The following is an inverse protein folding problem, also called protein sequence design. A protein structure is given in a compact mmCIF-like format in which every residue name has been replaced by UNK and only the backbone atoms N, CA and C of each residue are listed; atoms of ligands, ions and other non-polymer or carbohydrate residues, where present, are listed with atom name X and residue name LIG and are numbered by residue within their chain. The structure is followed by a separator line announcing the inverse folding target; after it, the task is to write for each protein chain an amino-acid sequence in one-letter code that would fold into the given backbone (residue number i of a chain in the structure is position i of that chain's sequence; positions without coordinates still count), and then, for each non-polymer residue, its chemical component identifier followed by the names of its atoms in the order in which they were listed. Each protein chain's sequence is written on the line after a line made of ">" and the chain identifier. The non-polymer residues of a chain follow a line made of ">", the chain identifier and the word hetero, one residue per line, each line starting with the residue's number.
data_IF_319451417822
#
_entry.id   IF_319451417822
#
_cell.length_a   1.000
_cell.length_b   1.000
_cell.length_c   1.000
_cell.angle_alpha   90.00
_cell.angle_beta   90.00
_cell.angle_gamma   90.00
#
_symmetry.space_group_name_H-M   'P 1'
#
loop_
_entity.id
_entity.type
_entity.pdbx_description
1 polymer ?
#
# COMPACT_ATOMS: atom_id res chain seq x y z
N UNK A 1 -36.57 8.78 9.29
CA UNK A 1 -35.69 9.39 8.81
C UNK A 1 -35.61 8.60 7.30
N UNK A 2 -35.30 8.75 6.21
CA UNK A 2 -34.71 8.32 4.55
C UNK A 2 -33.80 7.19 5.15
N UNK A 3 -33.73 6.00 4.97
CA UNK A 3 -32.42 4.90 5.16
C UNK A 3 -31.32 5.38 3.86
N UNK A 4 -30.31 6.08 4.62
CA UNK A 4 -28.68 6.57 3.52
C UNK A 4 -28.18 5.17 3.02
N UNK A 5 -28.50 5.28 1.62
CA UNK A 5 -27.59 4.55 0.82
C UNK A 5 -25.83 5.24 0.10
N UNK A 6 -24.91 4.02 0.78
CA UNK A 6 -23.73 4.17 0.27
C UNK A 6 -23.04 3.09 -1.03
N UNK A 7 -22.41 3.71 -2.15
CA UNK A 7 -21.81 2.59 -2.77
C UNK A 7 -20.46 2.73 -2.35
N UNK A 8 -19.33 1.97 -2.37
CA UNK A 8 -18.43 1.49 -1.98
C UNK A 8 -17.43 0.81 -3.56
N UNK A 9 -16.40 1.45 -3.99
CA UNK A 9 -16.26 1.06 -5.37
C UNK A 9 -14.58 0.41 -5.33
N UNK A 10 -14.41 -0.70 -5.32
CA UNK A 10 -13.26 -1.89 -4.97
C UNK A 10 -13.54 -2.54 -3.78
N UNK A 11 -13.11 -4.00 -3.95
CA UNK A 11 -13.21 -4.47 -2.83
C UNK A 11 -11.67 -4.97 -2.04
N UNK A 12 -10.69 -4.12 -2.28
CA UNK A 12 -9.37 -4.00 -1.44
C UNK A 12 -9.69 -3.24 -0.21
N UNK A 13 -8.42 -3.33 0.59
CA UNK A 13 -8.55 -3.25 2.19
C UNK A 13 -8.94 -1.86 2.10
N UNK A 14 -9.06 -0.83 1.63
CA UNK A 14 -9.35 0.47 2.17
C UNK A 14 -10.55 0.30 1.76
N UNK A 15 -11.50 -0.38 0.61
CA UNK A 15 -12.92 -0.11 0.35
C UNK A 15 -14.16 -0.72 0.94
N UNK A 16 -13.32 -1.99 1.19
CA UNK A 16 -13.79 -3.01 3.02
C UNK A 16 -14.01 -2.15 4.37
N UNK A 17 -12.31 -1.64 4.23
CA UNK A 17 -12.54 -0.71 5.82
C UNK A 17 -13.15 0.09 5.75
N UNK A 18 -14.09 0.74 4.20
CA UNK A 18 -14.88 2.49 4.50
C UNK A 18 -16.42 1.57 4.99
N UNK A 19 -16.72 0.45 3.69
CA UNK A 19 -17.66 0.01 4.08
C UNK A 19 -18.23 -0.68 5.30
N UNK A 20 -16.92 -1.16 6.04
CA UNK A 20 -16.77 -1.51 7.42
C UNK A 20 -17.43 -0.81 8.54
N UNK A 21 -16.68 0.80 8.45
CA UNK A 21 -16.87 2.02 9.35
C UNK A 21 -17.90 2.56 9.03
N UNK A 22 -18.83 2.60 7.79
CA UNK A 22 -19.75 3.35 7.66
C UNK A 22 -20.81 2.50 8.47
N UNK A 23 -21.11 0.63 8.40
CA UNK A 23 -21.81 -0.15 9.19
C UNK A 23 -21.71 -0.01 10.61
N UNK A 24 -20.48 0.57 11.32
CA UNK A 24 -20.21 0.27 12.08
C UNK A 24 -20.65 1.93 12.70
N UNK A 25 -20.49 3.20 12.22
CA UNK A 25 -20.62 4.70 12.55
C UNK A 25 -22.21 4.84 12.24
N UNK A 26 -23.07 4.08 11.50
CA UNK A 26 -24.54 4.17 10.60
C UNK A 26 -25.23 2.84 10.57
N UNK A 27 -25.69 2.22 11.68
CA UNK A 27 -25.82 0.75 11.77
C UNK A 27 -27.22 0.68 10.47
N UNK A 28 -28.28 1.85 10.50
CA UNK A 28 -29.13 1.97 9.76
C UNK A 28 -28.89 2.41 8.19
N UNK A 29 -27.74 2.36 7.62
CA UNK A 29 -27.26 2.24 6.16
C UNK A 29 -27.05 1.35 5.71
N UNK A 30 -27.00 1.26 4.00
CA UNK A 30 -27.24 0.81 3.23
C UNK A 30 -26.26 0.59 2.65
N UNK A 31 -25.16 -0.28 2.68
CA UNK A 31 -23.93 0.35 2.04
C UNK A 31 -23.89 -0.99 1.11
N UNK A 32 -23.43 -1.12 0.21
CA UNK A 32 -23.21 -1.83 -1.36
C UNK A 32 -21.94 -1.36 -2.32
N UNK A 33 -21.24 -2.68 -1.60
CA UNK A 33 -19.91 -2.53 -2.09
C UNK A 33 -19.51 -3.28 -3.64
N UNK A 34 -19.09 -3.02 -4.71
CA UNK A 34 -18.90 -3.52 -6.02
C UNK A 34 -16.83 -3.96 -6.15
N UNK A 35 -16.96 -4.95 -7.03
CA UNK A 35 -15.56 -5.68 -6.87
C UNK A 35 -15.61 -6.05 -8.28
N UNK A 36 -14.91 -5.40 -8.79
CA UNK A 36 -14.61 -6.03 -10.75
C UNK A 36 -14.17 -7.92 -10.54
N UNK A 37 -13.77 -8.26 -9.43
CA UNK A 37 -13.43 -9.33 -9.55
C UNK A 37 -14.33 -10.48 -8.76
N UNK A 38 -13.81 -11.67 -9.52
CA UNK A 38 -14.73 -12.72 -8.69
C UNK A 38 -14.70 -13.36 -7.12
N UNK A 39 -13.53 -12.25 -6.44
CA UNK A 39 -13.23 -11.71 -4.94
C UNK A 39 -12.78 -11.13 -4.17
N UNK A 40 -12.94 -10.37 -3.13
CA UNK A 40 -12.43 -9.67 -2.27
C UNK A 40 -10.31 -9.70 -2.23
N UNK A 41 -10.06 -8.79 -2.59
CA UNK A 41 -8.51 -8.33 -2.20
C UNK A 41 -7.77 -9.40 -2.99
N UNK A 42 -7.51 -9.27 -4.54
CA UNK A 42 -7.18 -9.91 -5.40
C UNK A 42 -5.87 -9.13 -5.97
N UNK A 43 -5.67 -7.97 -5.89
CA UNK A 43 -4.68 -7.08 -6.08
C UNK A 43 -3.87 -6.66 -4.81
N UNK A 44 -3.39 -5.07 -5.21
CA UNK A 44 -2.88 -4.83 -3.92
C UNK A 44 -2.67 -5.79 -2.45
N UNK A 45 -3.66 -5.69 -2.10
CA UNK A 45 -4.25 -6.42 -0.75
C UNK A 45 -3.22 -7.64 -0.19
N UNK A 46 -3.59 -8.71 -1.41
CA UNK A 46 -3.16 -9.82 -1.26
C UNK A 46 -1.53 -9.65 -1.85
N UNK A 47 -1.36 -8.53 -2.49
CA UNK A 47 0.61 -9.00 -3.80
C UNK A 47 1.24 -7.57 -2.60
N UNK A 48 1.73 -7.63 -1.13
CA UNK A 48 1.83 -7.13 -0.56
C UNK A 48 3.32 -7.50 0.52
N UNK A 49 4.14 -7.04 0.92
CA UNK A 49 4.88 -7.16 2.01
C UNK A 49 4.51 -8.09 3.41
N UNK A 50 3.32 -7.55 3.58
CA UNK A 50 2.60 -8.20 5.02
C UNK A 50 3.14 -7.20 6.41
N UNK A 51 4.22 -6.01 5.77
CA UNK A 51 4.29 -4.83 6.84
C UNK A 51 3.61 -4.02 7.64
N UNK A 52 3.10 -4.26 8.55
CA UNK A 52 2.76 -2.91 9.65
C UNK A 52 3.66 -2.40 9.92
N UNK A 53 3.67 -1.25 9.18
CA UNK A 53 4.44 0.07 9.42
C UNK A 53 4.73 0.95 10.27
N UNK A 54 5.45 1.51 11.09
CA UNK A 54 5.08 1.98 12.41
C UNK A 54 5.35 3.29 12.07
N UNK A 55 6.01 4.22 11.10
CA UNK A 55 5.80 5.51 10.74
C UNK A 55 6.81 5.87 10.67
N UNK A 56 7.93 5.68 10.89
CA UNK A 56 9.82 5.72 11.16
C UNK A 56 10.13 7.33 9.88
N UNK A 57 9.36 7.27 8.64
CA UNK A 57 10.05 7.75 7.38
C UNK A 57 9.05 8.89 7.31
N UNK A 58 7.96 9.33 7.63
CA UNK A 58 7.23 10.45 7.40
C UNK A 58 7.10 11.52 7.33
N UNK A 59 6.91 12.76 6.90
CA UNK A 59 7.14 14.24 7.45
C UNK A 59 6.02 14.40 8.84
N UNK A 60 6.36 14.96 9.77
CA UNK A 60 5.43 15.55 10.95
C UNK A 60 4.42 16.12 10.75
N UNK A 61 3.44 15.61 11.19
CA UNK A 61 1.94 15.79 11.20
C UNK A 61 1.52 16.11 9.86
N UNK A 62 2.19 15.49 8.74
CA UNK A 62 1.47 14.76 6.86
C UNK A 62 -0.09 13.71 7.87
N UNK A 63 -0.79 13.83 6.71
CA UNK A 63 -2.28 12.85 6.78
C UNK A 63 -1.39 10.94 6.94
N UNK A 64 -0.48 10.79 6.71
CA UNK A 64 0.51 9.62 6.03
C UNK A 64 0.93 8.67 7.19
N UNK A 65 1.60 10.61 8.37
CA UNK A 65 1.81 9.96 9.41
C UNK A 65 0.60 9.74 10.11
N UNK A 66 -0.01 10.70 10.91
CA UNK A 66 -1.35 10.11 12.01
C UNK A 66 -2.01 9.14 11.59
N UNK A 67 -2.56 9.05 10.11
CA UNK A 67 -3.13 8.09 9.94
C UNK A 67 -2.35 6.26 9.72
N UNK A 68 -1.05 6.41 9.82
CA UNK A 68 -0.12 5.10 10.03
C UNK A 68 -0.39 5.03 11.39
N UNK A 69 0.21 5.58 12.25
CA UNK A 69 0.32 5.73 13.52
C UNK A 69 -1.27 5.08 14.25
N UNK A 70 -2.38 6.08 13.76
CA UNK A 70 -3.84 5.38 14.16
C UNK A 70 -3.94 3.82 13.61
N UNK A 71 -3.73 3.81 12.26
CA UNK A 71 -3.61 2.52 11.78
C UNK A 71 -3.07 0.88 12.60
N UNK A 72 -1.66 1.67 12.89
CA UNK A 72 -1.01 0.41 13.38
C UNK A 72 -2.24 -0.35 14.79
N UNK A 73 -2.60 0.31 16.07
CA UNK A 73 -3.57 0.62 16.99
C UNK A 73 -4.59 -0.35 16.30
N UNK A 74 -5.10 0.22 15.18
CA UNK A 74 -6.15 -0.75 15.03
C UNK A 74 -6.51 -1.71 14.47
N UNK A 75 -4.85 -1.91 13.45
CA UNK A 75 -4.82 -3.28 12.91
C UNK A 75 -4.27 -4.20 13.88
N UNK A 76 -3.67 -3.61 14.66
CA UNK A 76 -3.35 -4.74 16.16
C UNK A 76 -4.70 -5.18 17.01
N UNK A 77 -5.32 -4.59 16.98
CA UNK A 77 -6.58 -4.66 17.68
C UNK A 77 -7.42 -5.41 17.30
N UNK A 78 -7.75 -5.11 15.90
CA UNK A 78 -8.58 -6.14 14.66
C UNK A 78 -7.85 -7.28 14.95
N UNK A 79 -6.64 -7.63 14.46
CA UNK A 79 -6.30 -8.84 14.66
C UNK A 79 -6.64 -9.35 15.90
N UNK A 80 -6.43 -8.68 16.70
CA UNK A 80 -6.47 -9.77 18.39
C UNK A 80 -8.20 -10.00 18.58
N UNK A 81 -9.15 -9.05 18.31
CA UNK A 81 -10.68 -8.94 18.46
C UNK A 81 -11.05 -10.52 17.52
N UNK A 82 -10.12 -10.67 16.11
CA UNK A 82 -10.86 -11.75 15.08
C UNK A 82 -9.92 -12.82 15.42
N UNK A 83 -8.87 -13.54 16.24
CA UNK A 83 -7.92 -14.15 16.14
C UNK A 83 -7.08 -14.29 14.72
N UNK A 84 -6.76 -13.28 14.16
CA UNK A 84 -5.81 -13.04 13.21
C UNK A 84 -4.37 -12.74 13.48
N UNK A 85 -3.45 -13.78 12.88
CA UNK A 85 -2.14 -13.87 13.38
C UNK A 85 -1.25 -12.09 12.93
N UNK A 86 -0.92 -12.01 14.05
CA UNK A 86 -0.20 -10.27 13.79
C UNK A 86 1.16 -10.59 14.69
N UNK A 87 2.34 -10.62 14.34
CA UNK A 87 3.70 -10.37 14.54
C UNK A 87 4.63 -9.56 14.90
N UNK A 88 4.62 -8.96 16.02
CA UNK A 88 5.65 -7.79 16.08
C UNK A 88 7.48 -8.77 16.19
N UNK A 89 7.65 -8.68 15.21
CA UNK A 89 8.80 -9.65 14.43
C UNK A 89 9.59 -8.29 14.83
N UNK A 90 9.81 -6.78 15.24
CA UNK A 90 10.63 -5.53 15.34
C UNK A 90 11.34 -5.58 13.40
N UNK A 91 12.18 -4.28 14.12
CA UNK A 91 12.72 -3.77 12.59
C UNK A 91 13.54 -3.11 12.91
N UNK A 92 14.78 -3.69 12.57
CA UNK A 92 16.11 -2.66 12.19
C UNK A 92 16.17 -1.94 10.53
N UNK A 93 16.67 -0.71 11.04
CA UNK A 93 17.23 0.06 10.00
C UNK A 93 18.27 0.34 9.91
N UNK A 94 19.08 -0.21 9.23
CA UNK A 94 20.69 -0.35 9.21
C UNK A 94 21.68 0.59 8.60
N UNK A 95 22.33 0.97 8.95
CA UNK A 95 23.59 1.91 8.23
C UNK A 95 24.92 1.46 8.14
N UNK A 96 25.63 1.28 7.21
CA UNK A 96 26.52 0.67 6.48
C UNK A 96 28.08 1.46 6.87
N UNK A 97 27.38 2.89 7.07
CA UNK A 97 28.92 3.80 6.96
C UNK A 97 28.48 5.13 7.22
N UNK A 98 29.24 6.23 7.48
CA UNK A 98 29.23 7.56 8.19
C UNK A 98 28.02 8.11 7.85
N UNK A 99 27.74 8.36 6.25
CA UNK A 99 26.61 8.82 5.47
C UNK A 99 25.32 8.22 5.55
N UNK A 100 25.47 7.08 5.98
CA UNK A 100 24.00 6.40 5.98
C UNK A 100 23.44 6.61 7.67
N UNK A 101 25.03 6.97 8.44
CA UNK A 101 24.35 6.74 9.52
C UNK A 101 23.80 8.14 10.43
N UNK A 102 24.57 9.20 9.59
CA UNK A 102 23.73 10.85 9.43
C UNK A 102 22.21 10.40 9.00
N UNK A 103 22.27 10.04 8.17
CA UNK A 103 20.75 9.73 7.34
C UNK A 103 19.47 9.38 8.56
N UNK A 104 20.56 8.21 9.02
CA UNK A 104 19.57 7.43 10.14
C UNK A 104 18.94 8.28 11.50
N UNK A 105 20.03 8.87 12.09
CA UNK A 105 19.68 9.95 12.76
C UNK A 105 18.69 10.95 12.66
N UNK A 106 18.57 11.70 11.64
CA UNK A 106 17.54 12.41 10.98
C UNK A 106 15.91 11.66 10.89
N UNK A 107 16.26 10.09 10.53
CA UNK A 107 15.23 9.22 10.69
C UNK A 107 14.84 9.02 12.12
N UNK A 108 15.15 8.62 12.81
CA UNK A 108 15.38 8.77 14.60
C UNK A 108 14.72 9.69 14.65
N UNK A 109 15.21 11.22 14.79
CA UNK A 109 14.90 12.41 15.27
C UNK A 109 13.14 12.44 14.41
N UNK A 110 12.69 12.09 12.96
CA UNK A 110 11.84 12.10 12.81
C UNK A 110 10.69 11.10 13.29
N UNK A 111 11.20 10.05 13.64
CA UNK A 111 9.70 9.00 13.94
C UNK A 111 9.75 9.30 15.43
N UNK A 112 10.86 10.02 16.56
CA UNK A 112 10.56 10.38 17.46
C UNK A 112 9.27 11.63 17.55
N UNK A 113 9.24 12.45 16.74
CA UNK A 113 8.49 13.36 16.60
C UNK A 113 7.14 12.98 16.24
N UNK A 114 7.18 11.80 15.32
CA UNK A 114 6.07 11.11 14.92
C UNK A 114 5.16 10.41 16.48
N UNK A 115 5.80 10.24 17.74
CA UNK A 115 5.37 9.81 18.70
C UNK A 115 5.54 8.18 18.04
N UNK A 116 6.48 7.65 17.54
CA UNK A 116 6.72 5.97 16.92
C UNK A 116 7.24 5.58 18.51
N UNK A 117 7.19 4.31 19.20
CA UNK A 117 7.04 4.17 20.43
C UNK A 117 8.37 3.14 20.46
N UNK A 118 8.87 3.32 21.96
CA UNK A 118 10.10 1.97 21.83
C UNK A 118 11.12 2.28 20.92
N UNK A 119 11.43 3.19 19.87
CA UNK A 119 12.23 2.98 18.85
C UNK A 119 13.59 3.13 19.67
N UNK A 120 14.75 2.86 19.19
CA UNK A 120 16.23 3.20 19.88
C UNK A 120 17.21 2.73 18.40
N UNK A 121 18.67 3.91 19.27
CA UNK A 121 19.63 3.83 18.47
C UNK A 121 20.53 2.39 18.62
N UNK A 122 20.91 1.70 17.90
CA UNK A 122 21.52 0.45 18.40
C UNK A 122 22.99 1.02 17.70
N UNK A 123 24.51 0.66 18.56
CA UNK A 123 25.44 0.51 17.76
C UNK A 123 26.14 -0.51 17.84
N UNK A 124 26.91 -0.93 16.69
CA UNK A 124 28.18 -2.01 16.69
C UNK A 124 27.46 -3.45 17.26
N UNK A 125 27.68 -4.13 17.83
CA UNK A 125 27.29 -5.14 19.04
C UNK A 125 25.45 -4.95 19.39
N UNK A 126 25.31 -3.60 19.91
CA UNK A 126 24.29 -3.84 20.14
C UNK A 126 23.64 -4.46 18.61
N UNK A 127 23.25 -4.36 18.04
CA UNK A 127 22.72 -4.80 16.33
C UNK A 127 22.79 -6.14 16.77
N UNK A 128 23.26 -7.09 17.03
CA UNK A 128 23.93 -8.60 17.16
C UNK A 128 23.21 -8.83 18.39
N UNK A 129 22.89 -8.44 19.32
CA UNK A 129 21.49 -8.60 20.13
C UNK A 129 20.06 -8.93 19.83
N UNK A 130 19.72 -8.33 18.72
CA UNK A 130 18.50 -8.34 18.02
C UNK A 130 18.67 -8.82 16.58
N UNK A 131 19.34 -9.15 16.31
CA UNK A 131 19.68 -9.65 15.04
C UNK A 131 21.41 -10.15 14.78
N UNK A 132 21.41 -11.07 15.12
CA UNK A 132 22.34 -11.76 15.37
C UNK A 132 23.46 -12.19 14.13
N UNK A 133 22.92 -11.79 13.28
CA UNK A 133 23.93 -12.11 11.51
C UNK A 133 23.91 -10.95 10.94
N UNK A 134 23.36 -10.10 11.68
CA UNK A 134 23.47 -8.65 11.12
C UNK A 134 24.29 -7.78 11.47
N UNK A 135 25.33 -7.60 10.14
CA UNK A 135 26.02 -6.34 10.42
C UNK A 135 25.62 -4.69 10.00
N UNK A 136 26.19 -3.82 10.83
CA UNK A 136 26.35 -2.49 10.48
C UNK A 136 27.63 -2.05 11.79
N UNK A 137 27.06 -0.27 11.30
CA UNK A 137 27.74 0.69 12.42
C UNK A 137 26.49 1.40 13.10
N UNK A 138 25.29 1.15 12.52
CA UNK A 138 24.54 1.79 13.81
C UNK A 138 22.62 1.40 13.11
N UNK A 139 22.14 0.89 13.73
CA UNK A 139 20.90 0.61 13.21
C UNK A 139 19.67 1.73 14.44
N UNK A 140 18.34 1.74 13.66
CA UNK A 140 17.32 1.75 14.62
C UNK A 140 16.36 1.09 14.87
N UNK A 141 16.42 0.73 15.40
CA UNK A 141 15.54 -0.30 16.25
C UNK A 141 14.03 0.09 16.47
N UNK A 142 13.09 -0.57 15.59
CA UNK A 142 11.62 -0.26 15.80
C UNK A 142 11.10 -1.65 16.63
N UNK A 143 10.74 -1.90 17.89
CA UNK A 143 10.02 -3.06 18.04
C UNK A 143 8.99 -3.49 17.89
N UNK A 144 8.05 -2.57 17.70
CA UNK A 144 6.23 -2.64 17.23
C UNK A 144 5.96 -2.76 15.66
N UNK A 145 7.48 -3.16 15.16
CA UNK A 145 7.10 -3.36 13.83
C UNK A 145 6.80 -4.66 13.76
N UNK A 146 5.90 -4.89 12.92
CA UNK A 146 5.02 -5.96 13.14
C UNK A 146 4.37 -6.60 11.53
N UNK A 147 4.03 -7.80 11.44
CA UNK A 147 3.83 -8.49 9.82
C UNK A 147 2.42 -9.05 10.25
N UNK A 148 1.58 -9.00 9.48
CA UNK A 148 0.51 -9.68 9.10
C UNK A 148 -0.17 -10.68 7.53
N UNK A 149 -0.95 -11.14 7.69
CA UNK A 149 -1.76 -10.70 6.17
C UNK A 149 -2.75 -10.24 5.97
N UNK A 150 -3.00 -9.23 5.17
CA UNK A 150 -3.77 -8.46 4.80
C UNK A 150 -4.63 -8.85 4.07
N UNK A 151 -4.15 -10.08 3.80
CA UNK A 151 -5.60 -10.77 2.82
C UNK A 151 -6.45 -11.55 3.45
N UNK A 152 -5.84 -12.19 4.61
CA UNK A 152 -6.82 -12.62 6.19
C UNK A 152 -7.60 -11.59 6.57
N UNK A 153 -7.20 -10.03 6.82
CA UNK A 153 -7.76 -9.24 7.36
C UNK A 153 -8.83 -8.57 6.80
N UNK A 154 -8.35 -8.47 4.83
CA UNK A 154 -9.71 -8.12 4.35
C UNK A 154 -10.65 -8.73 3.93
N UNK A 155 -10.15 -10.55 3.51
CA UNK A 155 -11.59 -11.36 3.57
C UNK A 155 -12.36 -11.94 5.25
N UNK A 156 -11.85 -11.12 6.38
CA UNK A 156 -12.94 -10.87 7.62
C UNK A 156 -13.29 -9.78 7.66
N UNK A 157 -13.09 -8.88 7.17
CA UNK A 157 -13.82 -7.39 6.78
C UNK A 157 -14.66 -7.90 6.02
N UNK A 158 -15.00 -8.38 5.11
CA UNK A 158 -15.67 -8.93 3.72
C UNK A 158 -17.00 -9.73 4.73
N UNK A 159 -16.09 -10.63 5.47
CA UNK A 159 -17.26 -11.47 6.52
C UNK A 159 -18.42 -10.77 7.10
N UNK A 160 -17.38 -9.70 8.06
CA UNK A 160 -17.91 -8.84 8.90
C UNK A 160 -18.95 -8.24 8.09
N UNK A 161 -18.98 -7.09 7.14
CA UNK A 161 -19.91 -7.18 6.24
C UNK A 161 -21.23 -6.97 5.84
N UNK A 162 -21.11 -8.52 5.25
CA UNK A 162 -22.18 -9.42 5.22
C UNK A 162 -23.49 -9.25 6.64
N UNK A 163 -22.18 -9.68 7.57
CA UNK A 163 -23.16 -10.03 9.31
C UNK A 163 -23.61 -8.62 9.65
N UNK A 164 -22.87 -7.50 9.15
CA UNK A 164 -23.62 -6.37 9.81
C UNK A 164 -25.04 -5.95 8.15
N UNK A 165 -25.40 -6.55 7.65
CA UNK A 165 -26.35 -6.44 6.93
C UNK A 165 -25.78 -5.47 5.19
N UNK A 166 -24.43 -5.52 5.19
CA UNK A 166 -24.47 -4.83 3.29
C UNK A 166 -24.01 -5.92 2.67
N UNK A 167 -23.74 -5.52 1.33
CA UNK A 167 -23.91 -6.18 0.26
C UNK A 167 -22.48 -5.78 -0.64
N UNK A 168 -22.33 -7.09 -1.59
CA UNK A 168 -20.62 -7.31 -1.47
C UNK A 168 -21.30 -7.53 -3.32
N UNK A 169 -20.96 -7.09 -4.08
CA UNK A 169 -21.25 -7.51 -5.92
C UNK A 169 -20.00 -7.60 -6.26
N UNK A 170 -20.00 -9.00 -6.23
CA UNK A 170 -18.38 -9.12 -7.21
C UNK A 170 -18.47 -9.31 -8.59
N UNK A 171 -17.95 -9.61 -9.34
CA UNK A 171 -17.41 -9.67 -11.05
C UNK A 171 -18.41 -8.14 -11.64
N UNK A 172 -18.51 -6.81 -11.00
CA UNK A 172 -19.34 -6.08 -10.87
C UNK A 172 -17.80 -5.21 -11.21
N UNK A 173 -17.04 -4.69 -12.64
CA UNK A 173 -16.47 -3.71 -13.16
C UNK A 173 -17.27 -2.15 -13.13
N UNK A 174 -16.95 -1.40 -12.31
CA UNK A 174 -17.74 0.36 -12.14
C UNK A 174 -16.98 1.10 -13.15
N UNK A 175 -17.51 1.05 -14.27
CA UNK A 175 -17.09 1.99 -15.03
C UNK A 175 -16.66 3.71 -14.95
N UNK A 176 -17.96 4.10 -14.29
CA UNK A 176 -18.36 5.20 -14.28
C UNK A 176 -18.75 5.88 -12.53
N UNK A 177 -19.22 7.01 -12.25
CA UNK A 177 -20.47 7.27 -11.06
C UNK A 177 -20.97 8.43 -11.86
N UNK A 178 -22.00 8.77 -11.88
CA UNK A 178 -22.77 9.95 -12.60
C UNK A 178 -23.77 10.53 -11.01
N UNK A 179 -23.60 11.46 -10.98
CA UNK A 179 -24.40 12.30 -10.05
C UNK A 179 -25.70 13.49 -10.92
N UNK A 180 -26.39 12.84 -10.53
CA UNK A 180 -27.86 13.16 -11.58
C UNK A 180 -28.55 14.11 -9.93
N UNK A 181 -28.30 15.33 -10.29
CA UNK A 181 -29.19 16.00 -9.39
C UNK A 181 -28.89 15.38 -7.71
N UNK A 182 -27.76 15.54 -7.22
CA UNK A 182 -27.39 14.71 -5.90
C UNK A 182 -27.53 13.62 -5.52
N UNK A 183 -28.26 12.52 -6.66
CA UNK A 183 -28.21 11.05 -6.39
C UNK A 183 -27.38 10.34 -7.08
N UNK A 184 -26.61 9.84 -6.90
CA UNK A 184 -25.25 8.59 -7.85
C UNK A 184 -26.03 7.72 -8.70
N UNK A 185 -25.44 7.43 -9.49
CA UNK A 185 -25.86 6.16 -10.29
C UNK A 185 -24.41 5.37 -10.91
N UNK A 186 -24.39 4.42 -10.27
CA UNK A 186 -22.93 3.50 -10.41
C UNK A 186 -22.90 2.66 -12.18
N UNK A 187 -22.74 3.19 -12.96
CA UNK A 187 -22.21 2.30 -14.01
C UNK A 187 -21.35 1.03 -14.42
N UNK A 188 -22.55 0.27 -14.67
CA UNK A 188 -21.03 -0.95 -14.88
C UNK A 188 -20.50 -1.56 -15.75
N UNK A 189 -19.35 -2.06 -16.52
CA UNK A 189 -18.69 -2.36 -17.56
C UNK A 189 -19.24 -4.05 -17.78
N UNK A 190 -20.08 -4.13 -18.59
CA UNK A 190 -20.54 -5.57 -18.94
C UNK A 190 -19.80 -6.19 -20.41
N UNK A 191 -19.84 -7.26 -20.90
CA UNK A 191 -18.98 -7.53 -22.50
C UNK A 191 -20.35 -6.80 -23.45
N UNK A 192 -21.47 -6.98 -23.32
CA UNK A 192 -22.45 -6.24 -24.22
C UNK A 192 -22.60 -4.66 -23.81
N UNK A 193 -21.78 -4.20 -23.16
CA UNK A 193 -21.62 -2.46 -22.83
C UNK A 193 -21.67 -2.02 -21.28
N UNK A 194 -21.92 -0.73 -21.39
CA UNK A 194 -22.20 -0.36 -19.99
C UNK A 194 -23.58 -0.55 -19.44
N UNK A 195 -24.29 -0.84 -18.67
CA UNK A 195 -25.14 -0.84 -17.81
C UNK A 195 -25.81 0.00 -16.61
N UNK A 196 -26.88 0.66 -16.55
CA UNK A 196 -27.02 1.14 -14.61
C UNK A 196 -26.83 -0.16 -13.93
N UNK A 197 -26.23 0.61 -12.54
CA UNK A 197 -27.21 -0.54 -11.49
C UNK A 197 -28.54 -0.21 -11.28
N UNK A 198 -29.31 -1.17 -10.78
CA UNK A 198 -30.54 -0.80 -10.55
C UNK A 198 -31.26 0.24 -9.49
N UNK A 199 -30.24 0.23 -8.46
CA UNK A 199 -30.37 0.78 -7.36
C UNK A 199 -29.71 1.95 -7.41
N UNK A 200 -29.94 3.65 -7.01
CA UNK A 200 -29.16 4.65 -7.10
C UNK A 200 -28.44 5.06 -5.16
N UNK A 201 -28.00 5.95 -5.43
CA UNK A 201 -26.64 5.41 -3.92
C UNK A 201 -27.15 7.27 -4.08
N UNK A 202 -26.89 7.86 -2.50
CA UNK A 202 -26.36 8.91 -1.90
C UNK A 202 -25.25 9.86 -1.56
N UNK A 203 -24.30 8.85 -1.44
CA UNK A 203 -22.82 8.76 -1.43
C UNK A 203 -22.28 7.31 -2.28
N UNK A 204 -21.06 8.12 -2.71
CA UNK A 204 -19.86 6.75 -2.98
C UNK A 204 -18.34 7.37 -2.98
N UNK A 205 -17.72 6.05 -2.32
CA UNK A 205 -16.74 6.68 -1.98
C UNK A 205 -15.79 5.23 -3.30
N UNK A 206 -14.71 6.48 -4.18
CA UNK A 206 -14.05 5.09 -4.67
C UNK A 206 -13.04 4.69 -3.74
N UNK A 207 -12.62 3.20 -3.83
CA UNK A 207 -10.86 2.85 -3.38
C UNK A 207 -10.52 1.68 -4.68
N UNK A 208 -10.48 2.41 -6.14
CA UNK A 208 -10.20 1.81 -7.02
C UNK A 208 -8.64 1.31 -7.41
N UNK A 209 -7.96 1.64 -6.39
CA UNK A 209 -6.57 1.27 -5.88
C UNK A 209 -5.63 1.52 -7.68
N UNK A 210 -4.97 0.49 -8.13
CA UNK A 210 -4.61 0.91 -9.98
C UNK A 210 -5.40 1.33 -11.03
N UNK A 211 -6.59 1.72 -10.39
CA UNK A 211 -7.55 2.03 -11.40
C UNK A 211 -7.53 3.45 -11.09
N UNK A 212 -7.73 3.91 -10.20
CA UNK A 212 -8.17 5.18 -9.15
C UNK A 212 -7.85 6.66 -9.71
N UNK A 213 -7.43 6.23 -10.65
CA UNK A 213 -7.36 8.21 -12.14
C UNK A 213 -8.46 7.60 -12.76
N UNK A 214 -8.16 6.84 -13.34
CA UNK A 214 -9.38 6.10 -14.91
C UNK A 214 -10.68 6.22 -13.88
N UNK A 215 -11.30 5.83 -13.14
CA UNK A 215 -12.45 5.49 -12.29
C UNK A 215 -12.95 7.46 -12.12
N UNK A 216 -11.77 8.03 -11.79
CA UNK A 216 -12.20 9.34 -11.19
C UNK A 216 -12.52 10.21 -12.11
N UNK A 217 -11.71 10.27 -13.34
CA UNK A 217 -12.21 10.67 -14.45
C UNK A 217 -12.98 10.50 -15.32
N UNK A 218 -13.30 9.44 -15.31
CA UNK A 218 -14.46 8.35 -16.12
C UNK A 218 -16.13 9.17 -15.18
N UNK A 219 -15.58 9.45 -14.09
CA UNK A 219 -17.13 9.75 -12.61
C UNK A 219 -17.06 11.90 -13.02
N UNK A 220 -15.78 12.35 -13.83
CA UNK A 220 -16.17 13.78 -14.06
C UNK A 220 -14.86 14.32 -13.09
N UNK A 221 -14.16 13.81 -12.54
CA UNK A 221 -12.72 14.28 -12.08
C UNK A 221 -11.79 15.12 -12.67
N UNK A 222 -10.76 15.80 -12.38
CA UNK A 222 -9.34 16.46 -12.56
C UNK A 222 -8.71 14.88 -13.52
N UNK A 223 -7.44 15.24 -14.39
CA UNK A 223 -7.03 14.29 -14.66
C UNK A 223 -5.49 14.47 -14.01
N UNK A 224 -5.34 14.82 -12.73
CA UNK A 224 -3.85 14.75 -11.87
C UNK A 224 -4.57 14.23 -10.45
N UNK A 225 -4.11 13.39 -9.83
CA UNK A 225 -2.39 12.97 -10.10
C UNK A 225 -3.13 11.44 -11.20
N UNK A 226 -1.72 10.78 -11.68
CA UNK A 226 -2.08 9.78 -12.78
C UNK A 226 -1.45 8.89 -12.16
N UNK A 227 -2.05 7.48 -11.89
CA UNK A 227 -1.28 6.18 -11.72
C UNK A 227 -0.14 5.92 -12.87
N UNK A 228 1.35 5.70 -12.33
CA UNK A 228 1.81 4.56 -12.95
C UNK A 228 2.11 3.85 -12.19
N UNK A 229 2.02 2.49 -13.05
CA UNK A 229 2.02 1.10 -12.24
C UNK A 229 3.75 0.69 -12.00
N UNK A 230 4.19 0.45 -10.59
CA UNK A 230 5.89 -0.33 -10.56
C UNK A 230 5.43 -1.11 -10.00
N UNK A 231 6.15 -2.27 -11.03
CA UNK A 231 6.29 -3.46 -9.91
C UNK A 231 7.22 -3.49 -9.11
N UNK A 232 7.08 -4.32 -7.98
CA UNK A 232 8.55 -5.07 -7.86
C UNK A 232 8.38 -6.27 -7.44
N UNK A 233 9.53 -7.13 -7.37
CA UNK A 233 9.85 -8.97 -7.40
C UNK A 233 10.34 -8.90 -6.14
N UNK A 234 9.55 -10.08 -5.22
CA UNK A 234 10.48 -10.23 -4.07
C UNK A 234 10.67 -11.72 -4.52
N UNK A 235 11.77 -12.22 -3.71
CA UNK A 235 12.51 -13.31 -4.09
C UNK A 235 12.49 -13.94 -2.38
N UNK A 236 11.76 -15.08 -2.15
CA UNK A 236 12.18 -16.20 -0.69
C UNK A 236 13.50 -16.73 -0.58
N UNK A 237 13.84 -16.97 0.51
CA UNK A 237 15.45 -17.82 0.70
C UNK A 237 14.65 -19.17 0.79
N UNK A 238 15.54 -19.81 0.44
CA UNK A 238 15.26 -21.26 0.61
C UNK A 238 15.53 -21.68 1.94
N UNK A 239 15.03 -22.66 2.19
CA UNK A 239 14.59 -22.91 3.66
C UNK A 239 15.69 -22.93 5.02
N UNK A 240 16.77 -23.77 4.70
CA UNK A 240 18.03 -23.63 5.22
C UNK A 240 18.58 -22.20 5.93
N UNK A 241 18.23 -21.26 4.88
CA UNK A 241 18.32 -20.08 5.35
C UNK A 241 17.38 -19.17 5.74
N UNK A 242 16.17 -19.87 6.27
CA UNK A 242 15.00 -18.89 6.39
C UNK A 242 15.02 -18.07 8.12
N UNK A 243 15.59 -19.05 9.00
CA UNK A 243 16.13 -18.69 10.51
C UNK A 243 17.48 -17.63 10.61
N UNK A 244 18.21 -16.94 9.34
CA UNK A 244 19.40 -16.46 9.58
C UNK A 244 18.81 -14.71 10.22
N UNK A 245 17.25 -14.85 9.76
CA UNK A 245 16.89 -13.36 10.10
C UNK A 245 15.72 -13.37 10.70
N UNK A 246 15.97 -12.90 11.84
CA UNK A 246 14.18 -13.06 12.58
C UNK A 246 13.66 -11.77 12.48
N UNK A 247 13.75 -10.77 12.25
CA UNK A 247 12.88 -9.80 11.96
C UNK A 247 12.68 -8.69 10.72
N UNK A 248 12.70 -7.73 10.63
CA UNK A 248 12.75 -7.18 9.34
C UNK A 248 14.14 -6.13 9.40
N UNK A 249 14.71 -6.74 8.23
CA UNK A 249 16.37 -5.66 8.14
C UNK A 249 15.89 -4.92 6.95
N UNK A 250 16.28 -3.00 6.75
CA UNK A 250 15.85 -2.28 5.72
C UNK A 250 17.51 -1.99 5.71
N UNK A 251 17.88 -1.61 4.48
CA UNK A 251 18.61 0.01 4.32
C UNK A 251 18.00 1.25 4.82
N UNK A 252 18.97 1.82 5.07
CA UNK A 252 18.89 3.89 5.16
C UNK A 252 18.59 4.07 4.08
N UNK A 253 17.61 4.60 3.44
CA UNK A 253 16.89 5.00 2.22
C UNK A 253 18.22 6.27 1.47
N UNK A 254 18.57 6.35 0.75
CA UNK A 254 19.15 6.70 -0.17
C UNK A 254 18.01 8.11 -1.15
N UNK A 255 18.17 9.46 -0.64
CA UNK A 255 17.53 10.20 -1.68
C UNK A 255 17.51 10.89 -2.82
N UNK A 256 18.86 10.06 -3.50
CA UNK A 256 19.15 9.87 -4.77
C UNK A 256 17.96 8.96 -5.75
N UNK A 257 17.47 7.82 -4.94
CA UNK A 257 17.07 6.84 -5.25
C UNK A 257 15.41 6.97 -4.94
N UNK A 258 14.19 6.86 -5.57
CA UNK A 258 12.73 7.11 -5.88
C UNK A 258 12.14 5.67 -4.72
N UNK A 259 13.07 5.09 -4.72
CA UNK A 259 12.41 3.42 -4.05
C UNK A 259 13.49 3.17 -3.21
N UNK A 260 12.91 2.13 -2.17
CA UNK A 260 13.71 1.96 -1.19
C UNK A 260 14.76 0.51 -1.91
N UNK A 261 15.65 0.56 -1.04
CA UNK A 261 16.58 -0.65 -1.59
C UNK A 261 16.21 -1.98 -0.99
N UNK A 262 16.84 -3.21 -1.24
CA UNK A 262 16.77 -4.27 -1.43
C UNK A 262 16.82 -4.53 0.41
N UNK A 263 15.58 -5.47 0.84
CA UNK A 263 15.30 -5.59 2.61
C UNK A 263 15.02 -6.65 2.83
N UNK A 264 15.14 -7.05 3.84
CA UNK A 264 14.70 -8.41 4.68
C UNK A 264 13.41 -8.30 4.83
N UNK A 265 12.13 -8.78 4.60
CA UNK A 265 10.90 -9.25 5.21
C UNK A 265 10.55 -10.75 5.73
N UNK A 266 10.72 -10.74 7.40
CA UNK A 266 9.85 -12.04 7.67
C UNK A 266 8.34 -11.90 6.91
N UNK A 267 7.55 -13.41 6.56
CA UNK A 267 6.09 -13.27 6.34
C UNK A 267 5.23 -14.28 7.36
N UNK A 268 3.94 -13.97 7.63
CA UNK A 268 3.45 -14.54 8.66
C UNK A 268 3.58 -15.74 8.29
N UNK A 269 3.57 -16.63 7.15
CA UNK A 269 3.51 -18.26 6.92
C UNK A 269 5.54 -18.37 7.21
N UNK A 270 6.12 -17.87 7.82
CA UNK A 270 7.09 -18.45 8.56
C UNK A 270 8.71 -18.12 6.98
N UNK A 271 8.22 -17.51 6.31
CA UNK A 271 8.96 -17.23 5.11
C UNK A 271 9.58 -16.11 5.52
N UNK A 272 10.71 -16.13 4.38
CA UNK A 272 11.93 -15.27 4.90
C UNK A 272 11.76 -14.44 3.33
N UNK A 273 11.97 -13.60 2.72
CA UNK A 273 11.72 -12.57 1.53
C UNK A 273 13.03 -11.38 1.64
N UNK A 274 13.52 -11.27 0.39
CA UNK A 274 14.16 -9.79 0.23
C UNK A 274 13.31 -9.59 -1.26
N UNK A 275 14.07 -8.50 -1.43
CA UNK A 275 13.26 -7.17 -2.10
C UNK A 275 12.15 -6.35 -1.09
N UNK A 276 11.72 -5.90 -2.49
CA UNK A 276 11.45 -5.61 -3.62
C UNK A 276 12.50 -4.81 -4.26
N UNK A 277 12.54 -5.15 -5.71
CA UNK A 277 13.20 -3.88 -6.64
C UNK A 277 12.04 -2.62 -7.21
N UNK A 278 12.25 -1.69 -8.02
CA UNK A 278 11.05 -1.26 -8.54
C UNK A 278 10.93 -0.96 -9.95
N UNK A 279 10.40 -1.41 -10.85
CA UNK A 279 10.14 -0.89 -12.39
C UNK A 279 8.87 -0.89 -13.25
N UNK A 280 9.17 -0.10 -14.15
CA UNK A 280 7.95 0.35 -14.30
C UNK A 280 7.44 -0.94 -15.16
N UNK A 281 5.59 -1.37 -14.66
CA UNK A 281 5.14 -2.30 -15.47
C UNK A 281 4.37 -2.00 -16.80
N UNK A 282 4.44 -3.21 -17.70
CA UNK A 282 3.45 -3.15 -18.54
C UNK A 282 1.80 -3.19 -18.79
N UNK A 283 1.71 -2.97 -17.54
CA UNK A 283 0.13 -3.29 -17.15
C UNK A 283 0.42 -3.41 -15.88
N UNK A 284 -0.88 -2.23 -15.19
CA UNK A 284 -1.70 -2.64 -14.07
C UNK A 284 -1.62 -3.30 -13.41
N UNK A 285 -2.14 -4.72 -13.85
CA UNK A 285 -2.69 -5.96 -13.11
C UNK A 285 -1.45 -6.81 -13.02
N UNK A 286 -0.55 -6.87 -13.67
CA UNK A 286 0.60 -7.51 -14.28
C UNK A 286 1.40 -8.25 -12.99
N UNK A 287 0.33 -9.44 -12.36
CA UNK A 287 1.40 -10.19 -11.40
C UNK A 287 1.88 -11.21 -11.51
N UNK A 288 1.14 -12.25 -12.45
CA UNK A 288 2.53 -12.98 -13.34
C UNK A 288 4.00 -12.49 -13.80
N UNK A 289 3.68 -11.09 -14.21
CA UNK A 289 4.95 -10.75 -14.81
C UNK A 289 5.13 -11.19 -16.50
N UNK A 290 4.42 -11.71 -16.82
CA UNK A 290 4.07 -11.87 -18.52
C UNK A 290 3.04 -11.48 -19.24
N UNK A 291 2.16 -10.72 -18.18
CA UNK A 291 0.99 -9.70 -19.11
C UNK A 291 1.67 -8.43 -19.93
N UNK A 292 0.91 -7.75 -20.91
CA UNK A 292 1.41 -6.54 -21.44
C UNK A 292 -0.10 -6.08 -21.74
N UNK A 293 -0.59 -4.62 -21.54
CA UNK A 293 -1.56 -4.23 -22.00
C UNK A 293 -1.14 -2.99 -22.63
N UNK A 294 -1.75 -2.86 -23.75
CA UNK A 294 -1.15 -1.69 -25.08
C UNK A 294 -1.68 -0.29 -24.07
N UNK A 295 -3.25 -0.57 -23.58
CA UNK A 295 -3.95 0.77 -22.97
C UNK A 295 -3.02 0.99 -22.14
N UNK A 296 -2.74 0.32 -20.94
CA UNK A 296 -1.99 0.50 -19.33
C UNK A 296 -0.45 1.42 -20.32
N UNK A 297 -0.13 1.03 -21.38
CA UNK A 297 1.21 1.58 -21.84
C UNK A 297 1.20 2.78 -22.61
N UNK A 298 0.50 2.75 -23.44
CA UNK A 298 -0.26 4.06 -23.85
C UNK A 298 -0.70 5.09 -23.13
N UNK A 299 -1.33 4.98 -21.84
CA UNK A 299 -1.53 5.66 -20.96
C UNK A 299 -0.60 6.84 -20.22
N UNK A 300 0.63 5.94 -20.12
CA UNK A 300 1.84 6.81 -19.33
C UNK A 300 2.88 7.00 -20.31
N UNK A 301 2.71 6.53 -21.23
CA UNK A 301 3.54 7.01 -22.68
C UNK A 301 2.91 8.54 -23.11
N UNK A 302 2.18 8.88 -22.85
CA UNK A 302 1.24 10.24 -23.31
C UNK A 302 1.27 10.77 -22.49
N UNK A 303 1.53 10.28 -21.33
CA UNK A 303 1.38 11.28 -20.23
C UNK A 303 2.95 12.11 -20.06
N UNK A 304 2.35 13.44 -19.96
CA UNK A 304 4.15 14.22 -20.23
C UNK A 304 4.56 14.00 -18.78
N UNK A 305 3.95 14.03 -17.38
CA UNK A 305 4.86 14.04 -16.00
C UNK A 305 6.02 12.51 -16.48
N UNK A 306 5.41 11.57 -16.91
CA UNK A 306 6.39 10.36 -17.39
C UNK A 306 7.32 10.64 -17.36
N UNK A 307 7.41 10.75 -18.79
CA UNK A 307 8.72 11.56 -19.40
C UNK A 307 9.77 12.56 -18.60
N UNK A 308 9.49 13.70 -18.02
CA UNK A 308 9.79 14.51 -16.94
C UNK A 308 10.49 13.58 -16.08
N UNK A 309 9.42 12.62 -15.46
CA UNK A 309 10.09 11.76 -14.17
C UNK A 309 11.35 10.76 -15.05
N UNK A 310 11.17 9.98 -15.58
CA UNK A 310 11.89 9.15 -16.47
C UNK A 310 13.03 9.72 -16.97
N UNK A 311 13.33 11.04 -17.62
CA UNK A 311 14.49 11.81 -17.52
C UNK A 311 15.13 12.33 -16.58
N UNK A 312 15.00 12.52 -15.23
CA UNK A 312 15.41 12.85 -14.13
C UNK A 312 16.20 11.66 -13.15
N UNK A 313 15.38 10.37 -13.48
CA UNK A 313 16.17 9.43 -12.80
C UNK A 313 16.64 8.50 -13.82
N UNK A 314 17.09 8.61 -14.49
CA UNK A 314 17.94 8.29 -15.49
C UNK A 314 19.22 7.21 -15.19
N UNK A 315 19.92 7.58 -14.26
CA UNK A 315 20.70 6.81 -13.01
C UNK A 315 20.51 5.29 -12.25
N UNK A 316 19.34 6.22 -11.75
CA UNK A 316 18.36 4.96 -10.98
C UNK A 316 17.91 4.12 -11.75
N UNK A 317 17.10 4.14 -13.29
CA UNK A 317 16.56 3.31 -13.92
C UNK A 317 18.23 2.10 -14.56
N UNK A 318 18.99 3.21 -14.71
CA UNK A 318 19.73 2.11 -15.79
C UNK A 318 20.41 1.25 -13.89
N UNK A 319 20.52 1.52 -12.75
CA UNK A 319 20.93 0.87 -11.46
C UNK A 319 20.15 -0.28 -11.61
N UNK A 320 19.05 -0.21 -11.55
CA UNK A 320 17.56 -1.04 -11.70
C UNK A 320 17.76 -2.31 -12.57
N UNK A 321 17.70 -1.70 -14.18
CA UNK A 321 18.16 -3.04 -15.00
C UNK A 321 19.13 -4.19 -14.71
N UNK A 322 19.98 -3.60 -13.90
CA UNK A 322 21.24 -4.41 -13.40
C UNK A 322 21.09 -5.16 -12.62
N UNK A 323 19.93 -5.16 -12.05
CA UNK A 323 19.48 -6.15 -10.74
C UNK A 323 18.20 -7.13 -11.21
N UNK A 324 17.49 -7.01 -12.39
CA UNK A 324 16.79 -7.55 -12.84
C UNK A 324 17.65 -8.73 -13.59
N UNK A 325 18.54 -8.38 -14.53
CA UNK A 325 18.95 -9.10 -15.12
C UNK A 325 20.17 -10.15 -14.18
N UNK A 326 20.18 -9.76 -13.17
CA UNK A 326 20.99 -10.65 -12.39
C UNK A 326 20.48 -11.12 -10.88
N UNK A 327 19.50 -11.88 -10.94
CA UNK A 327 19.62 -12.14 -9.40
C UNK A 327 20.43 -12.21 -8.37
N UNK A 328 21.96 -13.11 -9.06
CA UNK A 328 22.70 -12.58 -7.94
C UNK A 328 23.66 -11.57 -7.47
N UNK A 329 23.35 -10.17 -8.46
CA UNK A 329 23.66 -9.07 -7.95
C UNK A 329 22.74 -8.39 -6.97
N UNK A 330 21.47 -8.75 -6.94
CA UNK A 330 20.26 -8.23 -6.54
C UNK A 330 20.74 -9.47 -4.52
N UNK A 331 21.26 -10.15 -4.58
CA UNK A 331 21.28 -11.03 -3.53
C UNK A 331 22.67 -10.58 -2.83
N UNK A 332 23.46 -10.07 -3.61
CA UNK A 332 24.72 -9.43 -3.53
C UNK A 332 24.51 -7.89 -2.59
N UNK A 333 23.27 -7.39 -3.28
CA UNK A 333 22.93 -6.27 -2.05
C UNK A 333 22.55 -6.42 -0.65
N UNK A 334 21.32 -7.59 -0.56
CA UNK A 334 21.21 -8.40 1.17
C UNK A 334 22.39 -9.03 1.62
N UNK A 335 23.62 -9.33 1.05
CA UNK A 335 24.55 -9.82 2.03
C UNK A 335 25.41 -9.09 2.69
N UNK A 336 25.27 -7.73 2.02
CA UNK A 336 26.25 -6.40 2.83
C UNK A 336 25.17 -6.63 4.04
N UNK A 337 24.03 -6.90 4.78
CA UNK A 337 23.54 -6.22 5.66
C UNK A 337 23.77 -7.73 6.96
N UNK A 338 23.59 -9.29 5.77
CA UNK A 338 23.53 -10.86 6.39
C UNK A 338 24.90 -11.45 5.94
N UNK A 339 26.04 -11.49 6.19
CA UNK A 339 26.80 -11.93 5.18
C UNK A 339 27.35 -13.41 5.25
N UNK A 340 26.47 -13.92 5.96
CA UNK A 340 25.74 -15.57 6.12
C UNK A 340 25.40 -16.06 5.17
N UNK A 341 24.68 -15.28 4.87
CA UNK A 341 23.63 -15.50 3.43
C UNK A 341 24.14 -15.25 2.07
N UNK A 342 25.55 -15.26 1.89
CA UNK A 342 26.88 -15.82 1.07
C UNK A 342 26.22 -17.05 0.35
N UNK A 343 26.23 -16.79 -0.55
CA UNK A 343 25.91 -18.08 -1.68
C UNK A 343 24.89 -18.93 -1.86
N UNK A 344 23.35 -17.92 -0.77
CA UNK A 344 22.11 -18.64 -0.88
C UNK A 344 21.75 -18.86 -1.86
N UNK A 345 20.34 -20.06 -1.85
CA UNK A 345 19.93 -19.94 -2.89
C UNK A 345 18.59 -18.90 -2.69
N UNK A 346 18.05 -18.00 -3.61
CA UNK A 346 16.54 -17.66 -3.95
C UNK A 346 16.05 -18.09 -4.84
N UNK A 347 14.68 -17.95 -4.73
CA UNK A 347 13.05 -18.35 -5.43
C UNK A 347 12.27 -17.26 -5.90
N UNK A 348 12.17 -17.03 -6.89
CA UNK A 348 10.95 -15.80 -7.47
C UNK A 348 9.15 -16.25 -6.55
N UNK A 349 9.13 -14.87 -5.93
CA UNK A 349 7.91 -14.81 -4.88
C UNK A 349 6.42 -13.78 -5.37
N UNK A 350 5.73 -13.53 -4.99
CA UNK A 350 4.84 -12.98 -5.25
C UNK A 350 5.29 -11.36 -5.75
N UNK A 351 4.57 -10.72 -6.96
CA UNK A 351 5.32 -9.40 -7.80
C UNK A 351 4.10 -8.62 -6.77
N UNK A 352 4.33 -7.68 -6.23
CA UNK A 352 3.40 -6.56 -5.71
C UNK A 352 3.94 -5.69 -6.59
N UNK A 353 2.28 -4.73 -7.10
CA UNK A 353 2.64 -3.56 -8.17
C UNK A 353 2.08 -2.47 -7.43
N UNK A 354 2.70 -1.02 -7.25
CA UNK A 354 2.67 -0.33 -7.03
C UNK A 354 1.96 1.04 -7.63
N UNK A 355 0.35 1.12 -7.13
CA UNK A 355 -0.04 2.66 -8.06
C UNK A 355 -0.07 3.63 -7.48
N UNK A 356 1.84 3.91 -8.66
CA UNK A 356 2.17 5.73 -8.20
C UNK A 356 1.93 6.61 -9.09
N UNK A 357 1.64 7.76 -8.31
CA UNK A 357 0.30 8.45 -8.57
C UNK A 357 1.97 9.87 -8.79
N UNK A 358 1.60 10.35 -9.71
CA UNK A 358 2.36 11.17 -10.06
C UNK A 358 1.89 12.63 -11.03
N UNK A 359 2.19 13.78 -10.94
CA UNK A 359 1.85 14.64 -11.33
C UNK A 359 2.43 14.94 -12.85
N UNK A 360 1.64 15.93 -13.18
CA UNK A 360 2.45 16.45 -14.54
C UNK A 360 3.52 16.92 -14.74
N UNK A 361 4.12 17.54 -13.71
CA UNK A 361 5.59 17.80 -13.35
C UNK A 361 6.82 16.70 -13.01
N UNK A 362 6.01 15.81 -13.30
CA UNK A 362 6.83 14.55 -13.07
C UNK A 362 7.33 14.26 -11.31
N UNK A 363 6.91 14.89 -10.58
CA UNK A 363 6.77 14.66 -9.38
C UNK A 363 5.70 13.43 -9.06
N UNK A 364 6.47 12.72 -7.68
CA UNK A 364 5.75 11.65 -7.13
C UNK A 364 4.94 11.70 -6.22
N UNK A 365 3.90 11.59 -5.89
CA UNK A 365 2.96 12.20 -4.66
C UNK A 365 2.93 11.25 -3.48
N UNK A 366 3.82 11.27 -2.39
CA UNK A 366 3.81 10.73 -1.39
C UNK A 366 3.13 10.28 -0.78
N UNK A 367 2.07 11.74 -0.56
CA UNK A 367 1.14 11.27 0.67
C UNK A 367 -0.53 10.84 0.36
N UNK A 368 -1.76 10.71 1.04
CA UNK A 368 -2.36 10.09 0.37
C UNK A 368 -3.25 11.70 0.07
N UNK A 369 -3.99 10.95 -1.01
CA UNK A 369 -4.91 12.17 -1.85
C UNK A 369 -6.32 11.43 -1.78
N UNK A 370 -7.11 12.30 -1.15
CA UNK A 370 -8.78 11.98 -1.02
C UNK A 370 -9.66 13.05 -1.31
N UNK A 371 -10.07 13.26 -1.99
CA UNK A 371 -10.62 14.42 -3.03
C UNK A 371 -12.17 13.89 -3.01
N UNK A 372 -12.93 15.44 -2.58
CA UNK A 372 -14.58 15.30 -2.40
C UNK A 372 -15.03 15.93 -3.51
N UNK A 373 -16.03 15.12 -4.62
CA UNK A 373 -16.39 16.20 -5.60
C UNK A 373 -18.47 15.78 -5.49
N UNK A 374 -18.92 17.09 -4.46
CA UNK A 374 -20.27 16.67 -4.06
C UNK A 374 -20.56 15.50 -3.09
N UNK A 375 -21.06 14.41 -3.43
CA UNK A 375 -21.43 13.22 -3.07
C UNK A 375 -20.56 12.03 -3.09
N UNK A 376 -19.46 12.45 -3.66
CA UNK A 376 -18.34 11.51 -4.62
C UNK A 376 -17.20 11.66 -3.79
N UNK A 377 -16.64 10.74 -2.94
CA UNK A 377 -15.24 10.50 -2.31
C UNK A 377 -14.29 10.08 -3.50
N UNK A 378 -13.44 10.44 -3.62
CA UNK A 378 -12.22 9.89 -4.56
C UNK A 378 -11.18 9.59 -3.45
N UNK A 379 -10.58 8.02 -3.36
CA UNK A 379 -9.06 7.83 -3.16
C UNK A 379 -8.23 8.11 -4.10
N UNK A 380 -7.75 8.87 -4.58
CA UNK A 380 -6.69 9.12 -5.68
C UNK A 380 -5.53 8.92 -5.38
N UNK A 381 -4.58 8.48 -4.08
CA UNK A 381 -3.93 7.87 -3.76
C UNK A 381 -3.60 7.75 -2.54
N UNK A 382 -3.39 5.93 -2.22
CA UNK A 382 -2.82 5.52 -0.81
C UNK A 382 -1.66 5.11 -1.09
N UNK A 383 -0.37 5.27 -1.02
CA UNK A 383 0.45 4.81 -1.06
C UNK A 383 1.19 3.68 0.21
N UNK A 384 2.24 2.80 0.17
CA UNK A 384 2.35 2.58 1.42
C UNK A 384 2.70 3.55 2.41
N UNK A 385 1.98 3.49 3.65
CA UNK A 385 1.50 2.62 4.18
C UNK A 385 0.01 2.01 4.14
N UNK A 386 -0.48 2.22 2.91
CA UNK A 386 -1.99 2.18 2.58
C UNK A 386 -2.79 0.87 3.47
N UNK A 387 -1.87 -0.23 3.18
CA UNK A 387 -2.52 -1.03 4.14
C UNK A 387 -2.61 -1.17 5.47
N UNK A 388 -1.54 -0.55 6.25
CA UNK A 388 -1.14 -0.36 7.90
C UNK A 388 -2.29 0.87 7.86
N UNK A 389 -2.65 1.84 7.14
CA UNK A 389 -3.39 2.80 7.33
C UNK A 389 -4.76 2.19 7.66
N UNK A 390 -5.25 1.40 6.42
CA UNK A 390 -6.94 1.59 6.42
C UNK A 390 -7.73 1.72 6.78
N UNK A 391 -7.68 1.11 7.75
CA UNK A 391 -8.70 1.24 9.58
C UNK A 391 -8.74 2.56 9.57
N UNK A 392 -7.95 3.35 9.43
CA UNK A 392 -7.44 4.73 9.74
C UNK A 392 -7.76 5.81 8.57
N UNK A 393 -7.93 5.48 7.14
CA UNK A 393 -7.92 6.06 6.27
C UNK A 393 -9.99 5.98 6.47
N UNK A 394 -10.68 4.67 6.55
CA UNK A 394 -11.89 4.91 6.86
C UNK A 394 -12.51 5.63 8.34
N UNK A 395 -11.83 5.51 9.14
CA UNK A 395 -12.73 6.66 9.96
C UNK A 395 -12.13 7.70 9.83
N UNK A 396 -11.44 8.49 9.30
CA UNK A 396 -10.77 9.65 8.59
C UNK A 396 -12.07 10.29 7.70
N UNK A 397 -12.23 9.20 6.63
CA UNK A 397 -13.45 9.58 5.84
C UNK A 397 -14.88 9.49 6.03
N UNK A 398 -14.99 8.93 6.90
CA UNK A 398 -16.45 8.80 7.59
C UNK A 398 -16.67 9.50 8.39
N UNK A 399 -15.80 10.28 9.50
CA UNK A 399 -15.98 11.35 10.27
C UNK A 399 -15.66 12.77 10.25
N UNK A 400 -14.66 12.41 9.16
CA UNK A 400 -13.79 13.86 8.35
C UNK A 400 -14.66 14.48 7.29
N UNK A 401 -14.15 13.21 6.11
CA UNK A 401 -14.65 14.04 5.17
C UNK A 401 -15.86 13.90 4.84
N UNK A 402 -16.54 13.22 5.14
CA UNK A 402 -18.18 13.48 5.11
C UNK A 402 -18.94 14.01 5.71
N UNK A 403 -18.39 14.37 7.00
CA UNK A 403 -19.11 15.55 7.85
C UNK A 403 -18.93 16.84 8.30
N UNK A 404 -17.87 17.52 6.51
CA UNK A 404 -17.44 18.70 6.73
C UNK A 404 -18.42 19.36 5.72
N UNK A 405 -19.89 18.38 5.10
CA UNK A 405 -20.36 18.68 4.39
C UNK A 405 -22.04 19.21 4.94
N UNK A 406 -21.93 18.99 6.49
CA UNK A 406 -22.93 19.36 7.11
C UNK A 406 -22.72 20.69 7.94
N UNK A 407 -21.64 21.62 7.96
CA UNK A 407 -21.83 23.04 8.35
C UNK A 407 -21.92 23.66 7.30
N UNK A 408 -23.22 24.50 7.53
CA UNK A 408 -23.84 25.54 6.81
C UNK A 408 -22.56 26.69 6.32
#
# INVERSE_FOLDING_TARGET
>A
MATIKYAIIGGGINGLAVARQLLLDYPEAKVSLFEKESSVAQHQSSHNSGVVHAGLYYAKGSLKAKLCRRGVTLVREYCAANDLPYDECGKLVVALNEVEKERLLAIYQKASDNGVPGIKMLYDDEIREVEPNCIGIAALHSPETAIVSYEKIAKRIAAEIIERGGEIHLSSPVKSLENRDGTIHVMIDKENGTIEHPETFDYAVTCAGLQSDRLAVNSGDIGTPKIVPFFGQYFVLDDAHTGEVKGLIYPVPDPKYPFLGVHFTKRIDGKMTIGPNAFLSKARENYDGKGCNLKDMFDYATFPGFWRFALKNVPAAMREVKTVLSTKQFVSEAVKYVPSLNGMKVYPATRGIRAQAMEKDGSLVDDFVIRRDGNIIHIRNAPSPGATSSLAIAEHIVRDVMQESNQP
#
